data_IF_327817332490
#
_entry.id   IF_327817332490
#
_cell.length_a   1.000
_cell.length_b   1.000
_cell.length_c   1.000
_cell.angle_alpha   90.00
_cell.angle_beta   90.00
_cell.angle_gamma   90.00
#
_symmetry.space_group_name_H-M   'P 1'
#
loop_
_entity.id
_entity.type
_entity.pdbx_description
1 polymer ?
#
# COMPACT_ATOMS: atom_id res chain seq x y z
N UNK A 1 -12.98 15.43 -15.31
CA UNK A 1 -12.25 16.04 -14.35
C UNK A 1 -11.19 15.60 -13.54
N UNK A 2 -9.84 16.20 -14.18
CA UNK A 2 -8.49 15.12 -14.60
C UNK A 2 -8.26 14.73 -12.73
N UNK A 3 -8.75 13.44 -12.10
CA UNK A 3 -8.10 13.08 -10.50
C UNK A 3 -7.05 12.58 -10.76
N UNK A 4 -6.22 12.22 -11.28
CA UNK A 4 -4.55 12.09 -11.93
C UNK A 4 -3.61 11.16 -10.47
N UNK A 5 -2.34 11.11 -10.29
CA UNK A 5 -1.75 10.26 -9.80
C UNK A 5 -2.47 9.89 -8.26
N UNK A 6 -3.08 11.04 -7.54
CA UNK A 6 -3.86 11.08 -5.88
C UNK A 6 -4.71 9.90 -6.41
N UNK A 7 -5.79 10.31 -7.31
CA UNK A 7 -6.96 9.42 -7.32
C UNK A 7 -6.50 7.94 -7.09
N UNK A 8 -5.80 7.52 -8.16
CA UNK A 8 -4.91 5.71 -8.23
C UNK A 8 -4.16 5.59 -6.84
N UNK A 9 -3.75 6.90 -5.54
CA UNK A 9 -3.75 6.34 -4.53
C UNK A 9 -4.04 6.00 -3.53
N UNK A 10 -5.40 7.04 -3.70
CA UNK A 10 -6.64 6.82 -2.85
C UNK A 10 -7.23 5.12 -3.21
N UNK A 11 -7.31 4.62 -4.39
CA UNK A 11 -7.80 3.76 -4.68
C UNK A 11 -7.04 2.43 -4.47
N UNK A 12 -5.69 2.75 -4.66
CA UNK A 12 -4.63 1.73 -3.84
C UNK A 12 -5.16 2.02 -2.25
N UNK A 13 -5.16 2.48 -1.57
CA UNK A 13 -4.97 2.56 -0.20
C UNK A 13 -6.27 2.08 0.11
N UNK A 14 -7.65 2.10 -0.64
CA UNK A 14 -8.88 1.38 -0.23
C UNK A 14 -9.04 0.31 -0.45
N UNK A 15 -8.19 -0.56 -1.41
CA UNK A 15 -7.94 -1.83 -1.90
C UNK A 15 -7.32 -2.60 -1.10
N UNK A 16 -5.90 -1.92 -0.41
CA UNK A 16 -5.50 -2.91 0.83
C UNK A 16 -6.18 -2.54 2.02
N UNK A 17 -6.31 -1.38 2.60
CA UNK A 17 -7.06 -1.26 3.76
C UNK A 17 -8.26 -1.80 3.94
N UNK A 18 -9.28 -2.21 2.86
CA UNK A 18 -10.13 -2.70 3.00
C UNK A 18 -10.15 -4.47 3.30
N UNK A 19 -9.32 -4.89 2.39
CA UNK A 19 -8.26 -6.51 2.40
C UNK A 19 -8.37 -6.90 3.72
N UNK A 20 -7.50 -5.66 4.45
CA UNK A 20 -7.01 -6.22 5.57
C UNK A 20 -8.03 -5.98 6.81
N UNK A 21 -9.05 -5.02 6.77
CA UNK A 21 -10.33 -5.15 7.36
C UNK A 21 -11.04 -6.00 7.64
N UNK A 22 -11.41 -6.52 6.62
CA UNK A 22 -12.14 -7.92 6.21
C UNK A 22 -11.69 -9.22 6.29
N UNK A 23 -9.98 -9.18 6.58
CA UNK A 23 -9.30 -10.40 6.69
C UNK A 23 -8.18 -10.76 7.62
N UNK A 24 -8.06 -9.74 7.86
CA UNK A 24 -7.11 -9.84 9.01
C UNK A 24 -7.69 -9.42 10.49
N UNK A 25 -8.18 -8.28 10.45
CA UNK A 25 -8.89 -7.50 11.97
C UNK A 25 -10.55 -8.12 12.39
N UNK A 26 -10.72 -7.74 13.81
CA UNK A 26 -11.89 -7.57 14.28
C UNK A 26 -12.64 -6.18 13.81
N UNK A 27 -13.95 -6.66 14.18
CA UNK A 27 -14.31 -5.16 14.18
C UNK A 27 -14.37 -4.02 15.09
N UNK A 28 -13.81 -4.79 16.12
CA UNK A 28 -13.86 -3.58 16.76
C UNK A 28 -12.01 -3.76 17.54
N UNK A 29 -11.52 -3.84 16.48
CA UNK A 29 -9.74 -3.58 16.63
C UNK A 29 -9.71 -1.91 16.07
N UNK A 30 -8.86 -1.16 16.70
CA UNK A 30 -8.90 0.20 16.72
C UNK A 30 -7.45 0.09 15.73
N UNK A 31 -7.03 0.49 14.33
CA UNK A 31 -6.38 0.56 13.12
C UNK A 31 -5.39 2.21 13.17
N UNK A 32 -4.66 2.12 13.08
CA UNK A 32 -3.37 3.04 12.99
C UNK A 32 -2.60 3.09 11.72
N UNK A 33 -2.97 4.14 10.65
CA UNK A 33 -2.58 3.89 9.40
C UNK A 33 -1.42 4.92 9.28
N UNK A 34 -0.31 4.25 9.72
CA UNK A 34 1.06 5.58 9.48
C UNK A 34 1.14 5.48 8.29
N UNK A 35 1.29 7.14 7.50
CA UNK A 35 2.00 7.41 6.22
C UNK A 35 3.18 8.21 6.82
N UNK A 36 4.15 8.15 6.12
CA UNK A 36 5.56 8.55 5.95
C UNK A 36 5.25 10.26 5.51
N UNK A 37 6.08 10.90 5.91
CA UNK A 37 5.95 12.03 5.71
C UNK A 37 6.41 12.06 3.75
N UNK A 38 5.21 13.01 3.29
CA UNK A 38 5.39 13.02 2.02
C UNK A 38 5.27 14.64 1.40
N UNK A 39 6.97 14.83 0.98
CA UNK A 39 7.09 16.22 0.46
C UNK A 39 6.58 17.26 0.77
N UNK A 40 6.05 18.05 0.06
CA UNK A 40 4.99 19.66 0.64
C UNK A 40 4.39 18.94 1.38
N UNK A 41 4.00 20.71 1.89
CA UNK A 41 2.64 20.87 3.09
C UNK A 41 1.39 20.07 1.88
N UNK A 42 1.34 20.71 0.61
CA UNK A 42 0.10 20.22 0.07
C UNK A 42 0.05 19.06 -0.23
N UNK A 43 0.82 18.43 -0.16
CA UNK A 43 1.16 17.03 -0.42
C UNK A 43 0.21 16.18 0.80
N UNK A 44 0.81 16.16 1.78
CA UNK A 44 0.52 16.07 3.33
C UNK A 44 -0.98 16.19 3.69
N UNK A 45 -1.46 17.20 3.04
CA UNK A 45 -2.80 17.84 3.35
C UNK A 45 -4.02 16.73 2.53
N UNK A 46 -3.32 17.04 1.22
CA UNK A 46 -4.01 15.53 0.00
C UNK A 46 -3.94 14.16 0.74
N UNK A 47 -3.06 13.51 1.01
CA UNK A 47 -2.65 12.46 1.79
C UNK A 47 -3.48 12.30 3.04
N UNK A 48 -3.46 13.19 3.79
CA UNK A 48 -4.62 13.55 4.65
C UNK A 48 -6.01 12.98 4.47
N UNK A 49 -6.47 13.83 3.90
CA UNK A 49 -7.90 13.96 3.26
C UNK A 49 -8.31 12.46 2.57
N UNK A 50 -7.39 12.25 2.28
CA UNK A 50 -7.24 10.56 1.29
C UNK A 50 -7.64 9.27 2.30
N UNK A 51 -6.85 9.29 3.26
CA UNK A 51 -6.41 8.31 4.63
C UNK A 51 -7.90 8.45 5.28
N UNK A 52 -8.36 9.77 5.12
CA UNK A 52 -9.35 9.75 6.19
C UNK A 52 -10.28 9.40 5.51
N UNK A 53 -10.71 9.94 4.36
CA UNK A 53 -12.15 9.29 3.52
C UNK A 53 -12.06 7.63 2.96
N UNK A 54 -11.04 7.11 2.96
CA UNK A 54 -10.94 5.53 3.07
C UNK A 54 -11.31 5.47 4.59
N UNK A 55 -10.83 5.66 5.86
CA UNK A 55 -10.90 5.38 7.12
C UNK A 55 -11.73 5.43 7.44
N UNK A 56 -13.16 6.34 6.93
CA UNK A 56 -14.39 6.41 6.99
C UNK A 56 -15.22 5.29 6.74
N UNK A 57 -14.65 4.83 5.01
CA UNK A 57 -15.37 3.92 4.56
C UNK A 57 -15.45 2.17 5.41
N UNK A 58 -14.40 2.28 5.75
CA UNK A 58 -13.95 1.05 6.94
C UNK A 58 -15.21 0.58 8.02
N UNK A 59 -15.28 -0.97 8.72
CA UNK A 59 -16.17 -1.17 9.80
C UNK A 59 -15.18 -0.64 11.09
N UNK A 60 -13.94 -0.47 11.35
CA UNK A 60 -12.92 -0.45 12.09
C UNK A 60 -12.79 0.93 12.24
N UNK A 61 -12.52 1.28 13.83
CA UNK A 61 -12.02 2.44 14.08
C UNK A 61 -10.65 2.80 13.46
N UNK A 62 -10.49 3.71 12.78
CA UNK A 62 -9.19 3.90 11.45
C UNK A 62 -8.47 5.21 11.84
N UNK A 63 -8.03 5.56 12.49
CA UNK A 63 -6.90 6.75 12.44
C UNK A 63 -5.68 7.02 11.57
N UNK A 64 -5.77 8.06 10.78
CA UNK A 64 -4.62 8.41 10.21
C UNK A 64 -2.97 8.97 11.02
N UNK A 65 -1.96 8.30 11.25
CA UNK A 65 -1.01 8.86 11.51
C UNK A 65 0.19 9.20 10.94
N UNK A 66 0.69 11.02 10.85
CA UNK A 66 1.30 11.20 10.20
C UNK A 66 2.85 11.28 11.13
N UNK A 67 4.23 10.80 10.65
CA UNK A 67 5.10 10.74 10.96
C UNK A 67 6.29 11.21 10.10
N UNK A 68 7.04 11.68 10.41
CA UNK A 68 8.80 11.73 9.87
C UNK A 68 8.93 10.83 10.05
N UNK A 69 9.19 9.57 9.21
CA UNK A 69 9.69 8.36 9.49
C UNK A 69 10.37 7.82 8.55
N UNK A 70 11.30 8.73 7.72
CA UNK A 70 12.29 8.44 7.03
C UNK A 70 13.53 7.55 7.24
N UNK A 71 13.98 7.66 8.64
CA UNK A 71 14.61 6.86 9.69
C UNK A 71 14.12 5.34 9.47
N UNK A 72 13.03 5.31 9.66
CA UNK A 72 12.26 3.72 10.62
C UNK A 72 12.51 2.85 9.64
N UNK A 73 13.21 1.77 9.76
CA UNK A 73 13.69 0.52 9.73
C UNK A 73 12.11 -0.16 9.14
N UNK A 74 11.15 -0.38 10.16
CA UNK A 74 9.95 -1.13 9.21
C UNK A 74 9.78 -0.60 8.22
N UNK A 75 9.33 0.54 7.96
CA UNK A 75 9.01 1.64 6.75
C UNK A 75 9.90 1.69 5.30
N UNK A 76 11.17 1.56 5.54
CA UNK A 76 12.13 1.27 4.95
C UNK A 76 12.19 -0.73 4.25
N UNK A 77 12.03 -1.47 4.70
CA UNK A 77 11.77 -2.58 4.54
C UNK A 77 10.73 -2.32 4.06
N UNK A 78 9.16 -2.18 4.21
CA UNK A 78 7.69 -1.76 3.54
C UNK A 78 8.57 -2.08 2.55
N UNK A 79 8.95 0.01 2.31
CA UNK A 79 9.61 0.17 0.60
C UNK A 79 10.07 -0.42 -0.55
N UNK A 80 11.78 -1.16 0.06
CA UNK A 80 12.18 -2.03 -0.55
C UNK A 80 11.22 -3.38 -1.20
N UNK A 81 10.25 -4.29 -0.35
CA UNK A 81 9.58 -5.06 -0.85
C UNK A 81 8.23 -4.67 -2.11
N UNK A 82 7.83 -3.41 -1.75
CA UNK A 82 6.79 -2.70 -2.56
C UNK A 82 7.66 -2.42 -4.02
N UNK A 83 9.02 -2.23 -4.04
CA UNK A 83 9.65 -1.73 -4.39
C UNK A 83 10.12 -3.15 -5.68
N UNK A 84 10.32 -4.25 -5.00
CA UNK A 84 10.90 -5.45 -5.56
C UNK A 84 10.04 -6.23 -6.23
N UNK A 85 8.61 -6.13 -5.60
CA UNK A 85 7.37 -6.83 -6.32
C UNK A 85 7.09 -6.12 -6.90
N UNK A 86 7.34 -4.94 -7.55
CA UNK A 86 7.25 -4.27 -8.99
C UNK A 86 8.14 -4.25 -10.00
N UNK A 87 9.15 -4.50 -9.46
CA UNK A 87 10.13 -4.88 -10.53
C UNK A 87 10.26 -6.22 -11.21
N UNK A 88 9.61 -7.05 -10.43
CA UNK A 88 9.54 -8.21 -11.16
C UNK A 88 7.55 -7.96 -11.76
N UNK A 89 7.03 -7.65 -11.29
CA UNK A 89 5.67 -7.28 -12.19
C UNK A 89 6.13 -6.43 -13.67
N UNK A 90 7.16 -6.10 -13.67
CA UNK A 90 7.60 -5.81 -14.95
C UNK A 90 8.87 -6.53 -15.74
N UNK A 91 9.04 -7.67 -14.99
CA UNK A 91 9.48 -8.61 -15.86
C UNK A 91 11.08 -8.27 -15.95
N UNK A 92 11.33 -7.20 -14.69
CA UNK A 92 13.02 -7.12 -14.41
C UNK A 92 13.63 -8.12 -13.08
N UNK A 93 14.44 -8.24 -13.35
CA UNK A 93 15.58 -9.38 -12.54
C UNK A 93 15.54 -8.73 -10.90
N UNK A 94 15.03 -9.22 -9.98
CA UNK A 94 15.88 -8.87 -8.53
C UNK A 94 16.66 -9.89 -7.88
N UNK A 95 17.94 -9.48 -7.75
CA UNK A 95 18.70 -10.92 -7.17
C UNK A 95 18.44 -11.35 -5.54
N UNK A 96 18.15 -11.11 -4.93
CA UNK A 96 17.24 -11.70 -3.95
C UNK A 96 16.03 -11.84 -3.76
N UNK A 97 15.04 -11.78 -4.34
CA UNK A 97 13.74 -11.86 -4.69
C UNK A 97 13.13 -13.00 -4.35
N UNK A 98 13.57 -14.19 -5.03
CA UNK A 98 12.93 -15.31 -4.41
C UNK A 98 13.20 -15.88 -3.39
N UNK A 99 14.44 -15.62 -2.55
CA UNK A 99 14.97 -15.56 -1.14
C UNK A 99 14.33 -14.50 -0.03
N UNK A 100 14.16 -13.97 -0.35
CA UNK A 100 14.02 -12.95 1.06
C UNK A 100 12.68 -11.87 1.00
N UNK A 101 11.90 -11.70 -0.70
CA UNK A 101 10.57 -11.07 -0.95
C UNK A 101 9.66 -12.05 -0.91
N UNK A 102 9.66 -13.15 -2.12
CA UNK A 102 9.00 -14.17 -2.24
C UNK A 102 8.12 -14.46 -1.37
N UNK A 103 9.02 -14.91 -0.23
CA UNK A 103 8.40 -15.52 0.84
C UNK A 103 7.51 -14.72 2.11
N UNK A 104 7.28 -13.31 1.91
CA UNK A 104 7.12 -12.65 2.32
C UNK A 104 5.94 -12.09 1.89
N UNK A 105 5.06 -12.01 0.81
CA UNK A 105 4.81 -11.65 -0.10
C UNK A 105 3.03 -12.63 -0.54
N UNK A 106 2.41 -12.81 0.95
CA UNK A 106 1.12 -12.99 1.06
C UNK A 106 -0.23 -12.85 -0.11
N UNK A 107 -0.04 -11.41 -0.61
CA UNK A 107 -1.07 -11.14 -1.63
C UNK A 107 -0.52 -10.38 -2.62
N UNK A 108 -1.05 -10.20 -3.84
CA UNK A 108 -0.89 -9.28 -4.96
C UNK A 108 -1.73 -9.02 -5.62
N UNK A 109 -2.23 -6.88 -5.33
CA UNK A 109 -3.60 -6.49 -6.08
C UNK A 109 -3.29 -6.39 -7.28
N UNK A 110 -3.95 -6.86 -8.47
CA UNK A 110 -4.02 -6.31 -10.04
C UNK A 110 -5.51 -5.79 -10.57
N UNK A 111 -5.58 -4.70 -9.86
CA UNK A 111 -6.87 -4.07 -10.75
C UNK A 111 -7.61 -3.39 -10.77
N UNK A 112 -6.63 -3.65 -12.35
CA UNK A 112 -7.01 -3.54 -13.68
C UNK A 112 -6.61 -5.15 -14.49
N UNK A 113 -6.61 -5.88 -12.96
CA UNK A 113 -6.33 -7.65 -14.05
C UNK A 113 -5.26 -8.17 -14.22
N UNK A 114 -4.49 -8.88 -14.84
CA UNK A 114 -3.64 -9.47 -15.11
C UNK A 114 -3.19 -8.88 -16.83
N UNK A 115 -2.17 -8.39 -17.40
CA UNK A 115 -1.87 -9.08 -18.77
C UNK A 115 -1.76 -10.58 -19.63
N UNK A 116 -2.27 -10.92 -20.23
CA UNK A 116 -2.50 -12.73 -20.24
C UNK A 116 -0.29 -12.75 -20.45
N UNK A 117 0.46 -12.06 -20.50
CA UNK A 117 1.51 -12.25 -20.90
C UNK A 117 2.09 -12.36 -19.66
N UNK A 118 1.64 -12.07 -18.62
CA UNK A 118 2.54 -12.29 -17.18
C UNK A 118 3.14 -13.45 -16.92
N UNK A 119 4.34 -13.45 -16.43
CA UNK A 119 5.04 -15.03 -16.27
C UNK A 119 4.76 -15.45 -14.93
N UNK A 120 4.12 -16.40 -14.63
CA UNK A 120 3.88 -17.47 -14.12
C UNK A 120 3.92 -17.14 -12.37
N UNK A 121 2.49 -17.38 -11.69
CA UNK A 121 2.09 -17.96 -10.17
C UNK A 121 1.95 -19.45 -10.56
N UNK A 122 3.24 -19.97 -9.99
CA UNK A 122 3.33 -21.25 -9.87
C UNK A 122 3.79 -21.59 -8.04
#
# INVERSE_FOLDING_TARGET
MAGGKPRLYKIALFLHLRFLCEKVFAREDRLYVVVATIGTKAMRSAASAAVDDVAAQMPQDVTACFWDSSSTWGLQVADYLLWARQRVLQGKAVNVYETHVAPLVESTFFPWGRTEDSPLDT
#
